data_IF_399250523124
#
_entry.id   IF_399250523124
#
_cell.length_a   1.000
_cell.length_b   1.000
_cell.length_c   1.000
_cell.angle_alpha   90.00
_cell.angle_beta   90.00
_cell.angle_gamma   90.00
#
_symmetry.space_group_name_H-M   'P 1'
#
loop_
_entity.id
_entity.type
_entity.pdbx_description
1 polymer ?
#
# COMPACT_ATOMS: atom_id res chain seq x y z
N UNK A 1 -15.08 -16.00 7.52
CA UNK A 1 -14.19 -15.06 6.73
C UNK A 1 -14.85 -14.26 6.07
N UNK A 2 -14.42 -13.29 6.24
CA UNK A 2 -15.38 -11.74 5.03
C UNK A 2 -13.73 -11.58 4.50
N UNK A 3 -14.07 -11.53 3.56
CA UNK A 3 -12.37 -10.95 2.27
C UNK A 3 -13.38 -9.96 1.46
N UNK A 4 -12.74 -8.96 1.59
CA UNK A 4 -13.33 -7.69 0.98
C UNK A 4 -12.20 -6.66 0.22
N UNK A 5 -12.83 -6.81 -0.95
CA UNK A 5 -11.95 -5.68 -1.75
C UNK A 5 -12.66 -4.86 -2.91
N UNK A 6 -12.03 -3.22 -2.86
CA UNK A 6 -12.77 -2.34 -3.85
C UNK A 6 -12.96 -2.60 -5.15
N UNK A 7 -12.54 -3.80 -5.77
CA UNK A 7 -12.33 -3.86 -6.83
C UNK A 7 -13.22 -4.96 -7.23
N UNK A 8 -14.44 -4.98 -7.96
CA UNK A 8 -15.33 -6.02 -8.22
C UNK A 8 -14.49 -7.46 -9.15
N UNK A 9 -13.80 -6.85 -9.59
CA UNK A 9 -13.03 -8.07 -10.54
C UNK A 9 -12.25 -9.49 -9.98
N UNK A 10 -11.70 -8.01 -8.75
CA UNK A 10 -10.61 -9.15 -8.02
C UNK A 10 -11.64 -10.24 -7.00
N UNK A 11 -12.83 -9.49 -6.47
CA UNK A 11 -13.93 -10.28 -5.81
C UNK A 11 -14.59 -11.33 -6.50
N UNK A 12 -15.13 -10.83 -8.32
CA UNK A 12 -15.77 -12.16 -9.13
C UNK A 12 -14.55 -13.51 -9.36
N UNK A 13 -13.10 -12.59 -9.47
CA UNK A 13 -11.92 -13.71 -9.49
C UNK A 13 -11.89 -14.34 -8.51
N UNK A 14 -11.42 -14.33 -7.68
CA UNK A 14 -11.61 -14.77 -5.93
C UNK A 14 -12.91 -15.80 -5.68
N UNK A 15 -14.12 -15.29 -6.11
CA UNK A 15 -15.10 -16.08 -6.25
C UNK A 15 -15.21 -17.51 -6.93
N UNK A 16 -14.32 -17.66 -8.33
CA UNK A 16 -14.70 -18.57 -9.28
C UNK A 16 -13.20 -19.65 -8.96
N UNK A 17 -12.44 -18.97 -8.11
CA UNK A 17 -11.29 -20.11 -7.97
C UNK A 17 -11.70 -20.52 -6.27
N UNK A 18 -12.64 -20.27 -5.63
CA UNK A 18 -13.08 -20.57 -4.40
C UNK A 18 -13.27 -22.00 -4.30
N UNK A 19 -12.30 -22.64 -3.41
CA UNK A 19 -13.13 -24.24 -3.12
C UNK A 19 -14.13 -25.04 -2.66
N UNK A 20 -15.05 -25.60 -3.38
CA UNK A 20 -16.24 -25.85 -2.34
C UNK A 20 -16.15 -26.35 -1.13
N UNK A 21 -15.44 -26.71 -0.43
CA UNK A 21 -15.18 -26.75 0.87
C UNK A 21 -14.82 -25.92 2.09
N UNK A 22 -14.81 -24.40 1.43
CA UNK A 22 -14.31 -23.31 1.88
C UNK A 22 -15.49 -22.54 1.89
N UNK A 23 -17.29 -23.10 2.48
CA UNK A 23 -18.31 -22.21 2.54
C UNK A 23 -17.90 -21.13 3.50
N UNK A 24 -17.24 -21.58 4.69
CA UNK A 24 -16.78 -20.11 5.33
C UNK A 24 -16.47 -19.17 5.08
N UNK A 25 -15.98 -18.84 3.65
CA UNK A 25 -15.45 -17.50 3.43
C UNK A 25 -16.24 -17.05 2.07
N UNK A 26 -16.48 -15.62 2.85
CA UNK A 26 -16.97 -14.77 1.89
C UNK A 26 -16.34 -14.37 1.01
N UNK A 27 -16.93 -13.42 0.07
CA UNK A 27 -16.15 -12.08 -0.81
C UNK A 27 -17.30 -11.10 -0.62
N UNK A 28 -16.79 -9.83 -0.79
CA UNK A 28 -17.30 -8.48 -1.13
C UNK A 28 -16.79 -7.38 -1.54
N UNK A 29 -17.05 -6.47 -2.14
CA UNK A 29 -16.65 -5.71 -3.01
C UNK A 29 -17.63 -4.71 -1.94
N UNK A 30 -16.01 -3.91 -1.16
CA UNK A 30 -16.74 -2.81 -0.40
C UNK A 30 -15.33 -1.71 -0.31
N UNK A 31 -15.53 -0.65 0.14
CA UNK A 31 -14.27 0.38 0.34
C UNK A 31 -14.23 0.38 2.04
N UNK A 32 -12.81 -0.10 2.28
CA UNK A 32 -12.34 -0.16 3.97
C UNK A 32 -12.37 1.18 4.50
N UNK A 33 -12.53 2.09 3.54
CA UNK A 33 -12.51 3.42 4.46
C UNK A 33 -14.34 4.05 4.73
N UNK A 34 -14.98 3.31 4.00
CA UNK A 34 -16.10 3.14 4.02
C UNK A 34 -17.02 2.28 4.72
N UNK A 35 -16.91 1.07 5.65
CA UNK A 35 -17.29 0.31 5.76
C UNK A 35 -18.85 0.49 6.77
N UNK A 36 -19.66 -0.48 6.11
CA UNK A 36 -21.34 -0.11 6.84
C UNK A 36 -20.82 -0.44 8.41
N UNK A 37 -21.67 0.39 9.42
CA UNK A 37 -21.70 0.02 10.51
C UNK A 37 -22.25 -1.57 11.34
N UNK A 38 -23.37 -2.00 10.02
CA UNK A 38 -24.29 -2.96 10.26
C UNK A 38 -22.93 -4.84 10.50
N UNK A 39 -21.60 -4.53 9.59
CA UNK A 39 -20.91 -5.44 9.45
C UNK A 39 -20.71 -5.89 11.13
N UNK A 40 -20.32 -7.45 10.96
CA UNK A 40 -19.88 -7.75 12.78
C UNK A 40 -18.57 -7.50 13.07
N UNK A 41 -18.09 -7.40 14.40
CA UNK A 41 -16.86 -7.53 14.95
C UNK A 41 -16.29 -8.67 14.63
N UNK A 42 -14.82 -8.62 14.55
CA UNK A 42 -14.02 -9.93 14.28
C UNK A 42 -13.23 -10.05 15.28
N UNK A 43 -12.25 -10.55 15.09
CA UNK A 43 -11.74 -11.66 16.16
C UNK A 43 -10.32 -11.24 15.28
N UNK A 44 -10.04 -11.15 14.68
CA UNK A 44 -9.08 -10.90 13.43
C UNK A 44 -9.12 -9.81 11.93
N UNK A 45 -8.46 -8.92 12.17
CA UNK A 45 -8.24 -8.62 10.84
C UNK A 45 -6.90 -7.87 10.23
N UNK A 46 -6.80 -8.58 9.17
CA UNK A 46 -5.67 -9.24 8.34
C UNK A 46 -5.88 -8.29 6.95
N UNK A 47 -4.60 -7.74 6.55
CA UNK A 47 -4.34 -6.97 5.25
C UNK A 47 -3.14 -7.34 5.07
N UNK A 48 -2.74 -7.78 3.67
CA UNK A 48 -1.58 -8.03 3.15
C UNK A 48 -1.11 -6.79 1.60
N UNK A 49 -0.60 -5.74 1.83
CA UNK A 49 -0.02 -5.22 1.24
C UNK A 49 -1.43 -4.25 0.82
N UNK A 50 -2.28 -3.86 1.42
CA UNK A 50 -3.68 -3.44 0.98
C UNK A 50 -3.53 -1.68 2.13
N UNK A 51 -2.76 -1.95 2.85
CA UNK A 51 -2.93 0.07 3.77
C UNK A 51 -2.24 0.68 2.86
N UNK A 52 -1.25 0.61 2.03
CA UNK A 52 -0.46 1.55 1.25
C UNK A 52 -1.93 2.24 0.44
N UNK A 53 -3.48 1.49 0.32
CA UNK A 53 -4.20 1.94 -0.75
C UNK A 53 -5.11 3.04 0.24
N UNK A 54 -4.93 3.32 1.01
CA UNK A 54 -6.14 3.99 2.44
C UNK A 54 -5.41 5.62 2.38
N UNK A 55 -5.17 6.06 1.07
CA UNK A 55 -5.28 7.37 0.78
C UNK A 55 -6.37 8.40 0.66
N UNK A 56 -6.35 8.92 0.86
CA UNK A 56 -5.41 10.19 1.75
C UNK A 56 -5.18 10.25 3.28
N UNK A 57 -6.20 9.84 3.82
CA UNK A 57 -6.07 9.76 5.37
C UNK A 57 -5.89 8.00 5.84
N UNK A 58 -4.67 7.80 6.24
CA UNK A 58 -4.30 6.40 6.24
C UNK A 58 -4.82 6.03 8.28
N UNK A 59 -4.46 7.00 8.86
CA UNK A 59 -5.45 6.85 10.20
C UNK A 59 -6.76 7.10 10.51
N UNK A 60 -7.30 7.75 9.79
CA UNK A 60 -9.27 7.23 9.90
C UNK A 60 -9.37 6.40 8.88
N UNK A 61 -9.08 5.38 8.39
CA UNK A 61 -9.46 4.17 7.67
C UNK A 61 -8.84 3.23 8.59
N UNK A 62 -7.89 3.52 9.36
CA UNK A 62 -7.06 2.27 10.44
C UNK A 62 -7.83 2.59 11.64
N UNK A 63 -8.66 3.83 11.80
CA UNK A 63 -9.28 4.14 13.13
C UNK A 63 -10.98 3.17 12.61
N UNK A 64 -11.38 3.24 11.42
CA UNK A 64 -12.39 2.86 11.00
C UNK A 64 -12.22 0.90 11.15
N UNK A 65 -10.88 0.21 11.04
CA UNK A 65 -10.95 -1.12 10.69
C UNK A 65 -10.69 -1.37 12.20
N UNK A 66 -10.25 -0.75 13.11
CA UNK A 66 -9.83 -1.04 14.54
C UNK A 66 -11.55 -0.79 15.17
N UNK A 67 -12.53 -0.32 14.47
CA UNK A 67 -14.15 -0.61 15.84
C UNK A 67 -14.67 -1.70 15.42
N UNK A 68 -14.05 -2.30 14.25
CA UNK A 68 -14.74 -3.85 14.07
C UNK A 68 -13.80 -4.99 14.76
N UNK A 69 -12.80 -4.79 15.19
CA UNK A 69 -12.27 -5.16 16.41
C UNK A 69 -13.11 -5.80 17.74
N UNK A 70 -13.29 -7.07 18.13
CA UNK A 70 -13.79 -7.20 19.11
C UNK A 70 -13.01 -6.99 20.31
N UNK A 71 -13.28 -6.94 21.30
CA UNK A 71 -12.19 -7.25 22.90
C UNK A 71 -11.66 -7.85 22.89
N UNK A 72 -10.11 -8.19 22.68
CA UNK A 72 -9.34 -8.90 22.90
C UNK A 72 -8.81 -9.28 21.26
N UNK A 73 -9.56 -8.90 19.84
CA UNK A 73 -9.02 -8.76 19.05
C UNK A 73 -7.91 -8.64 18.33
N UNK A 74 -7.23 -8.88 17.32
CA UNK A 74 -6.00 -8.51 17.09
C UNK A 74 -6.17 -7.98 15.72
N UNK A 75 -5.64 -6.86 15.28
CA UNK A 75 -5.03 -6.28 13.56
C UNK A 75 -3.61 -6.47 13.44
N UNK A 76 -3.17 -7.00 11.89
CA UNK A 76 -2.09 -7.61 11.67
C UNK A 76 -2.08 -6.90 10.12
N UNK A 77 -1.48 -6.15 9.99
CA UNK A 77 -1.48 -5.03 8.35
C UNK A 77 -0.25 -5.25 8.04
N UNK A 78 0.34 -5.32 6.61
CA UNK A 78 1.87 -5.00 5.78
C UNK A 78 1.62 -4.21 4.80
N UNK A 79 2.74 -3.42 4.58
CA UNK A 79 2.68 -2.90 4.01
C UNK A 79 4.36 -2.00 3.63
N UNK A 80 4.38 -1.47 2.13
CA UNK A 80 6.03 -1.10 2.50
C UNK A 80 5.75 0.82 2.65
N UNK A 81 6.88 0.81 3.90
CA UNK A 81 6.88 2.37 4.46
C UNK A 81 7.61 2.73 4.03
N UNK A 82 8.20 4.13 4.28
CA UNK A 82 8.82 5.61 4.07
C UNK A 82 10.23 4.36 3.51
N UNK A 83 10.83 5.43 2.45
CA UNK A 83 12.47 4.84 2.56
C UNK A 83 12.10 3.59 1.26
N UNK A 84 11.03 3.00 0.97
CA UNK A 84 10.56 2.07 0.01
C UNK A 84 11.08 2.66 -1.60
N UNK A 85 12.21 1.89 -2.48
CA UNK A 85 12.22 2.49 -3.54
C UNK A 85 13.17 3.95 -3.66
N UNK A 86 13.76 4.33 -2.37
CA UNK A 86 14.38 5.91 -2.91
C UNK A 86 15.65 6.31 -3.51
N UNK A 87 16.01 5.32 -4.12
CA UNK A 87 16.70 5.35 -4.95
C UNK A 87 16.14 5.68 -6.55
N UNK A 88 14.92 5.23 -6.57
CA UNK A 88 14.11 5.12 -7.31
C UNK A 88 13.60 6.47 -7.67
N UNK A 89 13.07 7.40 -6.39
CA UNK A 89 12.50 8.22 -6.56
C UNK A 89 13.33 9.45 -6.36
N UNK A 90 14.78 9.70 -6.64
CA UNK A 90 16.30 10.43 -6.53
C UNK A 90 16.09 10.56 -7.83
N UNK A 91 16.01 9.25 -8.35
CA UNK A 91 16.60 9.57 -9.84
C UNK A 91 15.18 10.01 -10.58
N UNK A 92 13.90 9.49 -10.55
CA UNK A 92 12.63 10.70 -10.89
C UNK A 92 12.58 11.77 -10.79
N UNK A 93 12.75 11.74 -9.54
CA UNK A 93 13.03 14.06 -9.14
C UNK A 93 14.17 14.84 -10.03
N UNK A 94 15.38 14.01 -10.02
CA UNK A 94 16.43 14.10 -10.60
C UNK A 94 16.13 14.57 -12.45
N UNK A 95 15.55 13.69 -12.98
CA UNK A 95 14.69 13.39 -14.64
C UNK A 95 13.68 14.93 -14.43
N UNK A 96 13.05 14.72 -13.78
CA UNK A 96 11.78 16.03 -13.75
C UNK A 96 12.66 17.66 -13.18
N UNK A 97 13.19 17.01 -12.77
CA UNK A 97 14.36 18.88 -12.61
C UNK A 97 15.36 18.95 -13.92
N UNK A 98 15.95 17.88 -14.58
CA UNK A 98 16.32 18.44 -16.23
C UNK A 98 15.03 18.75 -16.99
N UNK A 99 14.09 17.74 -17.05
CA UNK A 99 13.17 17.91 -17.84
C UNK A 99 11.95 19.22 -17.49
N UNK A 100 12.16 20.66 -16.59
CA UNK A 100 11.94 21.36 -15.45
C UNK A 100 10.41 21.04 -15.15
N UNK A 101 9.81 19.87 -14.95
CA UNK A 101 8.84 19.21 -14.41
C UNK A 101 8.38 19.71 -12.98
N UNK A 102 7.70 20.82 -13.06
CA UNK A 102 7.73 21.75 -11.37
C UNK A 102 6.48 21.16 -10.70
N UNK A 103 5.47 20.70 -11.51
CA UNK A 103 4.29 20.72 -11.23
C UNK A 103 4.04 18.96 -10.50
N UNK A 104 5.26 18.35 -11.42
CA UNK A 104 5.32 16.94 -11.39
C UNK A 104 6.26 16.63 -10.20
N UNK A 105 7.28 17.39 -10.51
CA UNK A 105 8.06 17.25 -9.22
C UNK A 105 7.59 17.34 -8.07
N UNK A 106 6.47 18.49 -7.60
CA UNK A 106 5.65 18.86 -6.22
C UNK A 106 4.71 17.28 -5.82
N UNK A 107 4.05 17.58 -6.96
CA UNK A 107 3.13 15.80 -6.71
C UNK A 107 4.47 14.79 -6.51
N UNK A 108 5.09 14.01 -7.03
CA UNK A 108 5.95 13.39 -6.32
C UNK A 108 6.71 13.73 -5.31
N UNK A 109 7.12 14.64 -4.69
CA UNK A 109 7.24 14.79 -3.20
C UNK A 109 6.27 14.81 -2.23
N UNK A 110 4.61 15.09 -2.30
CA UNK A 110 3.67 15.03 -1.58
C UNK A 110 3.21 13.42 -1.59
N UNK A 111 3.40 12.74 -2.69
CA UNK A 111 3.13 11.64 -2.55
C UNK A 111 4.12 10.34 -2.00
N UNK A 112 5.45 10.97 -1.46
CA UNK A 112 6.79 10.46 -1.11
C UNK A 112 6.40 10.40 0.66
N UNK A 113 5.98 12.04 1.21
CA UNK A 113 5.60 12.68 2.14
C UNK A 113 4.57 11.68 2.65
N UNK A 114 3.87 11.42 1.93
CA UNK A 114 2.15 10.80 2.32
C UNK A 114 2.58 9.37 2.71
N UNK A 115 3.70 8.31 2.61
CA UNK A 115 3.94 7.13 3.02
C UNK A 115 3.90 7.02 4.96
N UNK A 116 3.61 6.05 5.26
CA UNK A 116 3.61 5.86 6.81
C UNK A 116 5.70 5.27 7.06
N UNK A 117 6.23 6.34 7.77
CA UNK A 117 7.05 5.50 8.22
C UNK A 117 6.79 4.00 9.99
N UNK A 118 7.53 3.28 10.05
CA UNK A 118 7.78 2.43 10.99
C UNK A 118 7.04 2.89 12.38
N UNK A 119 7.39 3.80 12.82
CA UNK A 119 7.46 4.66 13.82
C UNK A 119 5.78 5.49 13.66
N UNK A 120 5.87 5.79 12.91
CA UNK A 120 4.46 6.55 12.65
C UNK A 120 2.96 5.33 12.70
N UNK A 121 3.44 4.33 12.06
CA UNK A 121 2.57 3.02 11.88
C UNK A 121 1.99 2.79 13.60
N UNK A 122 3.52 3.08 14.80
CA UNK A 122 3.22 2.46 16.09
C UNK A 122 2.58 3.47 16.30
N UNK A 123 2.79 4.65 16.54
CA UNK A 123 1.75 5.52 17.16
C UNK A 123 0.57 5.63 16.84
N UNK A 124 0.33 5.11 15.33
CA UNK A 124 -1.31 5.53 15.52
C UNK A 124 -2.05 4.47 15.80
N UNK A 125 -1.25 3.18 16.03
CA UNK A 125 -1.73 2.27 16.63
C UNK A 125 -2.08 2.28 18.64
N UNK A 126 -0.88 2.77 18.72
CA UNK A 126 -1.14 3.50 20.35
C UNK A 126 -1.94 4.32 20.47
N UNK A 127 -2.25 5.32 19.58
CA UNK A 127 -3.57 6.21 19.64
C UNK A 127 -4.69 6.04 19.58
N UNK A 128 -5.04 4.87 18.82
CA UNK A 128 -6.08 4.17 18.81
C UNK A 128 -6.50 3.24 19.97
N UNK A 129 -5.73 2.83 20.76
CA UNK A 129 -5.67 2.49 21.56
C UNK A 129 -5.80 0.69 21.80
N UNK A 130 -5.03 0.32 21.06
CA UNK A 130 -4.23 -0.82 20.92
C UNK A 130 -2.76 -1.12 21.83
N UNK A 131 -2.84 -2.11 22.50
CA UNK A 131 -2.34 -3.00 23.40
C UNK A 131 -0.90 -3.79 22.49
N UNK A 132 -0.33 -4.04 23.10
CA UNK A 132 1.21 -5.23 22.75
C UNK A 132 1.23 -4.92 21.00
N UNK A 133 1.37 -3.28 21.27
CA UNK A 133 1.68 -3.30 18.99
C UNK A 133 3.05 -3.38 19.12
N UNK A 134 3.31 -4.22 18.36
CA UNK A 134 4.44 -4.90 17.45
C UNK A 134 4.70 -4.07 16.04
N UNK A 135 5.86 -3.39 15.78
CA UNK A 135 5.84 -2.79 14.08
C UNK A 135 7.38 -3.67 13.96
N UNK A 136 7.37 -4.11 12.96
CA UNK A 136 8.82 -4.78 12.18
C UNK A 136 8.86 -4.22 10.96
N UNK A 137 10.34 -3.83 10.54
CA UNK A 137 10.62 -3.56 9.42
C UNK A 137 11.90 -4.38 8.92
N UNK A 138 11.54 -4.63 7.42
CA UNK A 138 12.78 -5.41 6.91
C UNK A 138 13.10 -5.09 5.23
N UNK A 139 13.89 -4.83 4.86
CA UNK A 139 14.37 -4.38 3.76
C UNK A 139 14.14 -6.07 2.39
N UNK A 140 13.87 -6.04 1.51
CA UNK A 140 13.98 -6.71 0.55
C UNK A 140 14.53 -6.24 -0.99
N UNK A 141 15.13 -6.72 -1.63
CA UNK A 141 15.73 -5.87 -2.58
C UNK A 141 15.07 -6.70 -4.14
N UNK A 142 14.59 -6.45 -5.06
CA UNK A 142 13.89 -6.55 -6.28
C UNK A 142 14.71 -5.88 -7.37
N UNK A 143 15.14 -7.19 -7.98
CA UNK A 143 15.66 -7.00 -9.04
C UNK A 143 15.07 -6.95 -10.94
N UNK A 144 15.04 -6.31 -11.66
CA UNK A 144 14.43 -6.16 -12.43
C UNK A 144 15.62 -5.67 -14.14
N UNK A 145 15.39 -6.50 -15.48
CA UNK A 145 15.20 -5.62 -16.06
C UNK A 145 15.42 -4.37 -16.92
N UNK A 146 15.89 -3.23 -17.94
CA UNK A 146 15.60 -2.81 -18.21
C UNK A 146 14.17 -2.86 -18.84
N UNK A 147 13.63 -1.64 -19.34
CA UNK A 147 12.52 -1.20 -20.52
C UNK A 147 11.34 -1.87 -20.26
N UNK A 148 11.05 -3.19 -20.83
CA UNK A 148 9.39 -3.60 -20.32
C UNK A 148 9.62 -4.41 -19.48
N UNK A 149 10.80 -5.03 -19.15
CA UNK A 149 10.88 -6.05 -17.73
C UNK A 149 10.92 -5.05 -16.53
N UNK A 150 11.32 -3.64 -16.32
CA UNK A 150 11.05 -2.82 -15.60
C UNK A 150 9.60 -1.93 -15.62
N UNK A 151 8.95 -1.66 -16.49
CA UNK A 151 7.80 -1.16 -17.18
C UNK A 151 6.68 -1.70 -16.63
N UNK A 152 6.47 -3.39 -17.38
CA UNK A 152 5.92 -4.27 -16.64
C UNK A 152 6.29 -5.06 -15.10
N UNK A 153 7.56 -4.66 -14.72
CA UNK A 153 7.15 -5.47 -13.51
C UNK A 153 5.94 -5.94 -12.24
N UNK A 154 5.91 -7.35 -12.21
CA UNK A 154 4.88 -7.18 -11.41
C UNK A 154 4.27 -6.68 -9.83
N UNK A 155 5.70 -6.30 -9.32
CA UNK A 155 5.31 -5.67 -8.12
C UNK A 155 5.65 -4.27 -8.11
N UNK A 156 5.85 -3.89 -9.26
CA UNK A 156 5.73 -2.09 -9.46
C UNK A 156 4.47 -1.79 -10.51
N UNK A 157 4.16 -2.37 -11.12
CA UNK A 157 3.17 -1.99 -11.72
C UNK A 157 1.64 -2.06 -11.04
N UNK A 158 0.99 -1.20 -11.22
CA UNK A 158 -0.26 -1.65 -10.03
C UNK A 158 -0.49 -1.07 -8.70
N UNK A 159 0.31 0.31 -8.86
CA UNK A 159 1.19 0.80 -7.76
C UNK A 159 2.08 1.59 -8.15
N UNK A 160 3.48 1.07 -7.48
CA UNK A 160 4.17 2.51 -7.57
C UNK A 160 4.49 3.12 -8.44
N UNK A 161 4.78 2.12 -9.85
CA UNK A 161 4.72 3.01 -11.37
C UNK A 161 3.47 4.29 -11.69
N UNK A 162 2.40 3.15 -12.01
CA UNK A 162 1.43 3.86 -11.71
C UNK A 162 1.36 5.30 -10.61
N UNK A 163 2.14 5.24 -9.81
CA UNK A 163 1.52 6.91 -8.51
C UNK A 163 2.79 7.94 -9.35
N UNK A 164 3.64 7.12 -9.98
CA UNK A 164 4.19 8.14 -10.90
C UNK A 164 4.04 8.66 -11.89
N UNK A 165 2.60 7.71 -12.73
CA UNK A 165 2.09 8.15 -14.14
C UNK A 165 1.23 9.47 -13.36
N UNK A 166 0.56 8.87 -12.79
CA UNK A 166 -0.75 10.08 -11.58
C UNK A 166 -0.04 11.48 -11.27
N UNK A 167 1.17 11.61 -11.42
CA UNK A 167 1.85 12.68 -10.93
C UNK A 167 2.13 13.75 -12.16
N UNK A 168 1.79 13.36 -13.25
CA UNK A 168 1.66 14.19 -14.84
C UNK A 168 0.35 14.04 -14.86
N UNK A 169 -0.21 15.18 -15.66
CA UNK A 169 -1.58 15.84 -16.16
C UNK A 169 -1.39 15.30 -17.40
N UNK A 170 -0.64 15.51 -17.92
CA UNK A 170 -0.08 14.81 -19.92
C UNK A 170 0.55 13.73 -19.64
N UNK A 171 -0.67 12.86 -19.84
CA UNK A 171 0.20 11.08 -20.14
C UNK A 171 0.90 10.71 -21.23
N UNK A 172 0.54 11.83 -22.23
CA UNK A 172 1.47 11.02 -23.35
C UNK A 172 3.58 11.60 -23.04
N UNK A 173 3.25 12.48 -21.74
CA UNK A 173 4.51 12.81 -21.34
C UNK A 173 4.89 12.09 -20.55
N UNK A 174 3.95 11.50 -19.57
CA UNK A 174 4.64 10.79 -18.27
C UNK A 174 5.08 9.10 -19.24
N UNK A 175 4.66 8.61 -20.32
CA UNK A 175 4.61 7.44 -20.99
C UNK A 175 6.03 7.77 -21.57
N UNK A 176 6.42 8.76 -22.24
CA UNK A 176 8.01 9.48 -22.94
C UNK A 176 8.80 9.64 -21.65
N UNK A 177 8.30 9.60 -20.28
CA UNK A 177 8.81 9.91 -19.12
C UNK A 177 9.72 8.66 -18.95
N UNK A 178 8.67 7.98 -18.47
CA UNK A 178 8.71 6.29 -18.09
C UNK A 178 9.79 5.25 -18.74
N UNK A 179 9.40 5.68 -20.42
CA UNK A 179 10.17 4.78 -21.35
C UNK A 179 11.68 5.12 -21.34
N UNK A 180 11.96 6.54 -21.51
CA UNK A 180 13.49 7.05 -21.11
C UNK A 180 14.05 6.46 -19.68
N UNK A 181 13.33 6.84 -18.34
CA UNK A 181 13.76 6.38 -17.23
C UNK A 181 13.96 4.62 -17.57
N UNK A 182 13.30 3.88 -18.00
CA UNK A 182 13.37 2.43 -18.32
C UNK A 182 14.52 1.67 -18.52
N UNK A 183 15.68 2.78 -19.45
CA UNK A 183 16.29 2.33 -20.62
C UNK A 183 18.14 2.13 -19.46
N UNK A 184 17.54 2.97 -18.26
CA UNK A 184 19.50 3.37 -17.69
C UNK A 184 18.60 3.14 -16.19
N UNK A 185 17.83 1.85 -15.88
CA UNK A 185 17.70 1.04 -14.81
C UNK A 185 19.10 0.81 -13.64
N UNK A 186 20.37 0.53 -14.19
CA UNK A 186 21.45 0.49 -13.23
C UNK A 186 22.03 1.90 -12.48
N UNK A 187 21.02 3.18 -12.92
CA UNK A 187 21.04 4.26 -11.58
C UNK A 187 19.93 4.12 -9.91
N UNK A 188 19.44 3.08 -10.29
CA UNK A 188 18.62 3.02 -9.24
C UNK A 188 18.08 1.67 -8.61
N UNK A 189 18.71 0.55 -9.72
CA UNK A 189 19.15 -0.99 -9.37
C UNK A 189 19.68 -1.34 -7.92
N UNK A 190 19.63 -2.55 -7.47
CA UNK A 190 18.39 -2.90 -7.17
C UNK A 190 17.92 -1.97 -6.37
N UNK A 191 16.49 -1.95 -6.65
CA UNK A 191 14.83 -1.23 -5.69
C UNK A 191 15.26 -2.18 -4.04
N UNK A 192 15.43 -1.15 -3.41
CA UNK A 192 15.34 -1.69 -1.86
C UNK A 192 13.72 -1.44 -1.37
N UNK A 193 12.95 -2.37 -1.03
CA UNK A 193 11.53 -2.11 -0.58
C UNK A 193 11.71 -2.53 1.12
N UNK A 194 11.53 -1.31 1.72
CA UNK A 194 11.19 -1.36 3.34
C UNK A 194 9.98 -1.88 3.80
N UNK A 195 10.31 -3.62 3.50
CA UNK A 195 8.49 -3.72 3.78
C UNK A 195 8.43 -4.20 5.42
N UNK A 196 7.00 -3.34 5.47
CA UNK A 196 6.60 -3.01 7.01
C UNK A 196 5.45 -4.09 7.68
N UNK A 197 5.44 -4.62 8.68
CA UNK A 197 4.31 -5.34 9.30
C UNK A 197 4.31 -4.66 10.94
N UNK A 198 2.56 -4.48 10.82
CA UNK A 198 2.01 -3.60 12.08
C UNK A 198 1.09 -4.56 13.17
N UNK A 199 1.41 -4.94 14.04
CA UNK A 199 0.16 -5.88 14.52
C UNK A 199 0.01 -4.80 16.06
N UNK A 200 -1.13 -4.95 16.61
CA UNK A 200 -1.48 -4.92 18.12
C UNK A 200 -3.24 -5.87 18.28
N UNK A 201 -3.95 -5.23 19.44
CA UNK A 201 -4.81 -5.96 20.19
C UNK A 201 -5.37 -4.93 20.85
N UNK A 202 -6.93 -4.63 20.24
CA UNK A 202 -7.85 -4.14 20.88
C UNK A 202 -7.59 -4.87 22.75
N UNK A 203 -7.93 -3.95 23.67
CA UNK A 203 -7.84 -3.99 25.13
C UNK A 203 -9.44 -4.99 25.45
N UNK A 204 -9.45 -6.14 26.40
CA UNK A 204 -10.36 -7.06 26.52
C UNK A 204 -11.15 -5.49 27.54
N UNK A 205 -12.35 -6.14 27.28
CA UNK A 205 -13.57 -5.21 28.37
C UNK A 205 -13.26 -5.56 29.55
N UNK A 206 -13.13 -4.82 30.40
CA UNK A 206 -13.10 -4.92 31.91
C UNK A 206 -14.50 -5.31 32.30
#
# INVERSE_FOLDING_TARGET
VLAVDIHQGQVLRSRSIQDRHMPWLQFEVGDLRFLPETLPRFDRITGNLSFMFFRPNRFEALKNLVRFLKPGGQIVLTFPSLGTFDSLWVCVDEEMKRGNLVKERKALADYIEERPSANQAKQWLEELGLERVEVTEWPLEIFTGPGQDFLEHPLLRGGFLDDIYECFEDQNLAYEFMEDLSRDIGRFTPLLAQRCAMSGFLPDQK
#
